data_IF_918167447004
#
_entry.id   IF_918167447004
#
_cell.length_a   1.000
_cell.length_b   1.000
_cell.length_c   1.000
_cell.angle_alpha   90.00
_cell.angle_beta   90.00
_cell.angle_gamma   90.00
#
_symmetry.space_group_name_H-M   'P 1'
#
loop_
_entity.id
_entity.type
_entity.pdbx_description
1 polymer ?
#
# COMPACT_ATOMS: atom_id res chain seq x y z
N UNK A 1 33.31 -16.36 26.11
CA UNK A 1 33.15 -15.38 24.93
C UNK A 1 32.78 -16.44 23.12
N UNK A 2 31.72 -16.95 22.95
CA UNK A 2 31.20 -17.40 21.66
C UNK A 2 29.77 -17.55 21.64
N UNK A 3 28.95 -16.54 21.30
CA UNK A 3 27.66 -16.77 20.89
C UNK A 3 26.97 -15.52 20.01
N UNK A 4 27.75 -15.02 18.36
CA UNK A 4 26.81 -14.32 18.29
C UNK A 4 27.30 -14.44 16.25
N UNK A 5 27.58 -15.40 15.62
CA UNK A 5 27.50 -15.79 14.48
C UNK A 5 26.61 -15.82 13.56
N UNK A 6 25.40 -16.73 14.12
CA UNK A 6 23.84 -17.40 14.00
C UNK A 6 22.80 -16.55 13.80
N UNK A 7 22.67 -15.27 14.29
CA UNK A 7 21.76 -14.42 13.91
C UNK A 7 21.81 -13.45 13.10
N UNK A 8 23.26 -12.83 12.41
CA UNK A 8 23.19 -12.44 11.31
C UNK A 8 22.57 -12.74 10.05
N UNK A 9 22.93 -13.73 10.02
CA UNK A 9 21.94 -14.47 8.43
C UNK A 9 20.63 -14.53 8.40
N UNK A 10 20.10 -14.67 9.27
CA UNK A 10 18.53 -14.38 9.58
C UNK A 10 17.88 -13.32 8.87
N UNK A 11 18.40 -12.14 9.95
CA UNK A 11 17.56 -11.00 9.16
C UNK A 11 18.14 -10.82 8.24
N UNK A 12 19.60 -11.36 7.61
CA UNK A 12 19.91 -10.83 6.23
C UNK A 12 18.78 -11.32 4.95
N UNK A 13 18.14 -12.64 5.45
CA UNK A 13 17.33 -13.29 4.56
C UNK A 13 15.37 -12.91 4.76
N UNK A 14 15.43 -12.20 6.12
CA UNK A 14 14.03 -11.68 5.60
C UNK A 14 13.74 -10.35 5.27
N UNK A 15 14.95 -9.49 5.64
CA UNK A 15 14.84 -8.24 5.08
C UNK A 15 15.01 -8.23 3.50
N UNK A 16 15.50 -9.57 2.93
CA UNK A 16 14.75 -9.54 1.31
C UNK A 16 13.97 -10.25 0.71
N UNK A 17 12.62 -10.32 1.48
CA UNK A 17 12.02 -11.16 0.99
C UNK A 17 10.78 -10.08 0.60
N UNK A 18 10.79 -8.83 1.20
CA UNK A 18 9.37 -8.18 0.56
C UNK A 18 9.61 -7.45 -0.56
N UNK A 19 10.80 -7.10 -0.96
CA UNK A 19 11.51 -6.56 -2.23
C UNK A 19 11.29 -7.86 -3.23
N UNK A 20 11.29 -8.78 -3.35
CA UNK A 20 10.91 -9.95 -3.85
C UNK A 20 9.28 -9.97 -4.23
N UNK A 21 8.58 -9.96 -3.51
CA UNK A 21 7.49 -10.45 -3.21
C UNK A 21 6.43 -8.82 -4.30
N UNK A 22 7.57 -7.82 -3.75
CA UNK A 22 6.81 -6.64 -4.54
C UNK A 22 7.25 -6.90 -5.65
N UNK A 23 8.55 -6.91 -6.30
CA UNK A 23 8.82 -7.05 -7.96
C UNK A 23 7.90 -8.57 -8.71
N UNK A 24 8.05 -9.36 -7.90
CA UNK A 24 6.90 -10.47 -8.14
C UNK A 24 5.60 -9.69 -9.45
N UNK A 25 5.18 -9.01 -8.05
CA UNK A 25 3.50 -8.57 -8.11
C UNK A 25 3.62 -7.35 -9.31
N UNK A 26 4.50 -6.38 -8.79
CA UNK A 26 4.81 -5.57 -9.94
C UNK A 26 4.92 -5.94 -11.58
N UNK A 27 5.82 -7.41 -11.69
CA UNK A 27 5.74 -7.97 -13.07
C UNK A 27 4.40 -8.21 -13.25
N UNK A 28 3.76 -9.32 -12.49
CA UNK A 28 2.93 -9.89 -13.28
C UNK A 28 1.37 -8.69 -13.28
N UNK A 29 1.27 -8.08 -12.89
CA UNK A 29 0.65 -6.76 -13.25
C UNK A 29 0.42 -5.87 -14.28
N UNK A 30 2.27 -6.09 -14.79
CA UNK A 30 2.52 -5.14 -16.34
C UNK A 30 2.27 -6.06 -16.94
N UNK A 31 2.48 -8.06 -17.26
CA UNK A 31 2.50 -8.46 -17.86
C UNK A 31 0.82 -8.90 -18.29
N UNK A 32 -0.15 -8.80 -16.85
CA UNK A 32 -1.41 -9.07 -17.40
C UNK A 32 -2.27 -7.78 -18.32
N UNK A 33 -1.64 -6.25 -18.03
CA UNK A 33 -1.86 -5.45 -18.47
C UNK A 33 -1.61 -5.50 -20.28
N UNK A 34 -0.16 -5.37 -20.13
CA UNK A 34 0.05 -5.80 -21.52
C UNK A 34 -0.50 -7.19 -22.73
N UNK A 35 -0.88 -7.94 -21.49
CA UNK A 35 -1.58 -8.88 -22.10
C UNK A 35 -2.83 -8.37 -23.05
N UNK A 36 -3.25 -7.57 -21.92
CA UNK A 36 -5.02 -7.08 -22.31
C UNK A 36 -4.16 -6.18 -23.80
N UNK A 37 -3.68 -5.11 -23.65
CA UNK A 37 -3.49 -4.82 -24.95
C UNK A 37 -3.11 -5.16 -25.94
N UNK A 38 -2.12 -6.87 -25.92
CA UNK A 38 -2.13 -7.34 -26.72
C UNK A 38 -3.35 -8.06 -27.38
N UNK A 39 -4.47 -8.58 -26.62
CA UNK A 39 -5.72 -8.88 -26.68
C UNK A 39 -6.88 -7.93 -27.66
N UNK A 40 -6.84 -6.68 -27.28
CA UNK A 40 -6.85 -5.84 -28.28
C UNK A 40 -6.43 -5.19 -29.44
N UNK A 41 -5.33 -5.60 -29.90
CA UNK A 41 -4.64 -5.93 -30.67
C UNK A 41 -4.57 -7.01 -32.00
N UNK A 42 -5.59 -7.94 -31.31
CA UNK A 42 -5.74 -9.51 -31.81
C UNK A 42 -4.76 -10.74 -31.53
N UNK A 43 -4.16 -10.12 -30.45
CA UNK A 43 -2.69 -11.50 -30.31
C UNK A 43 -3.14 -11.11 -28.81
N UNK A 44 -3.11 -13.26 -28.46
CA UNK A 44 -3.31 -13.56 -27.11
C UNK A 44 -2.05 -14.40 -26.87
N UNK A 45 -1.19 -13.77 -25.14
CA UNK A 45 -0.63 -14.82 -24.74
C UNK A 45 -1.37 -15.89 -24.26
N UNK A 46 -1.16 -17.10 -25.22
CA UNK A 46 -2.43 -18.38 -24.64
C UNK A 46 -2.21 -19.21 -23.13
N UNK A 47 -1.33 -18.70 -22.28
CA UNK A 47 -0.87 -19.44 -20.64
C UNK A 47 -0.77 -18.12 -20.12
N UNK A 48 -1.73 -16.56 -20.77
CA UNK A 48 -1.98 -16.04 -19.27
C UNK A 48 -3.07 -15.32 -18.94
N UNK A 49 -3.51 -15.09 -17.19
CA UNK A 49 -4.66 -14.77 -17.37
C UNK A 49 -5.39 -13.45 -18.16
N UNK A 50 -6.46 -13.58 -18.32
CA UNK A 50 -7.18 -12.81 -19.18
C UNK A 50 -7.95 -11.78 -18.16
N UNK A 51 -7.18 -11.98 -17.04
CA UNK A 51 -7.66 -10.62 -16.08
C UNK A 51 -7.81 -9.05 -16.26
N UNK A 52 -8.85 -8.65 -16.14
CA UNK A 52 -9.17 -7.17 -16.11
C UNK A 52 -8.21 -6.43 -15.09
N UNK A 53 -7.55 -5.67 -14.95
CA UNK A 53 -6.35 -4.49 -14.15
C UNK A 53 -7.50 -4.56 -12.57
N UNK A 54 -8.79 -4.57 -13.43
CA UNK A 54 -10.40 -4.21 -12.31
C UNK A 54 -10.22 -5.10 -11.15
N UNK A 55 -9.83 -6.57 -12.01
CA UNK A 55 -9.80 -7.76 -11.34
C UNK A 55 -8.92 -7.98 -10.07
N UNK A 56 -7.86 -7.48 -10.73
CA UNK A 56 -6.53 -7.08 -9.62
C UNK A 56 -6.18 -6.49 -8.85
N UNK A 57 -6.99 -5.19 -8.60
CA UNK A 57 -7.45 -3.96 -8.11
C UNK A 57 -8.44 -4.73 -6.64
N UNK A 58 -8.25 -4.62 -5.13
CA UNK A 58 -9.46 -5.02 -4.99
C UNK A 58 -10.56 -3.53 -4.49
N UNK A 59 -9.73 -2.43 -4.28
CA UNK A 59 -11.01 -0.97 -4.60
C UNK A 59 -11.79 -1.22 -5.24
N UNK A 60 -11.89 -1.67 -6.80
CA UNK A 60 -13.13 -2.50 -7.31
C UNK A 60 -14.42 -3.07 -6.36
N UNK A 61 -13.86 -3.65 -6.12
CA UNK A 61 -15.03 -3.95 -4.83
C UNK A 61 -15.58 -3.29 -3.69
N UNK A 62 -14.70 -2.30 -3.45
CA UNK A 62 -15.64 -1.30 -1.89
C UNK A 62 -16.57 -0.47 -3.20
N UNK A 63 -16.22 0.42 -3.77
CA UNK A 63 -16.76 0.86 -4.20
C UNK A 63 -18.33 0.11 -4.98
N UNK A 64 -18.09 -1.26 -5.39
CA UNK A 64 -19.00 -1.94 -5.43
C UNK A 64 -19.82 -2.57 -4.47
N UNK A 65 -19.59 -2.83 -3.60
CA UNK A 65 -20.39 -3.29 -2.36
C UNK A 65 -21.48 -1.74 -2.31
N UNK A 66 -20.76 -0.41 -2.38
CA UNK A 66 -22.00 0.53 -1.78
C UNK A 66 -23.09 0.90 -2.92
N UNK A 67 -22.79 0.23 -3.85
CA UNK A 67 -23.84 0.34 -5.05
C UNK A 67 -24.38 -1.10 -5.22
N UNK A 68 -24.43 -2.01 -4.59
CA UNK A 68 -24.86 -3.39 -4.64
C UNK A 68 -26.09 -3.28 -3.06
N UNK A 69 -25.57 -3.01 -1.96
CA UNK A 69 -26.47 -2.35 -0.81
C UNK A 69 -27.10 -1.40 -1.12
N UNK A 70 -26.99 -0.22 -2.21
CA UNK A 70 -27.95 1.32 -2.21
C UNK A 70 -28.64 1.04 -3.55
N UNK A 71 -28.69 0.58 -4.32
CA UNK A 71 -29.43 -0.12 -5.23
C UNK A 71 -29.32 -0.81 -6.01
N UNK A 72 -28.96 -2.27 -5.17
CA UNK A 72 -29.18 -3.55 -5.55
C UNK A 72 -28.99 -4.00 -6.92
N UNK A 73 -28.16 -3.44 -8.01
CA UNK A 73 -27.65 -3.81 -9.04
C UNK A 73 -25.97 -3.73 -8.61
N UNK A 74 -25.37 -4.64 -9.78
CA UNK A 74 -23.79 -4.98 -9.98
C UNK A 74 -23.36 -4.01 -11.20
N UNK A 75 -22.12 -3.22 -10.29
CA UNK A 75 -21.38 -2.44 -11.71
C UNK A 75 -21.17 -3.19 -12.97
N UNK A 76 -21.22 -2.45 -13.66
CA UNK A 76 -21.78 -3.83 -15.35
C UNK A 76 -20.43 -4.34 -15.39
N UNK A 77 -19.14 -4.00 -14.84
CA UNK A 77 -17.50 -3.82 -15.29
C UNK A 77 -16.76 -4.63 -13.92
N UNK A 78 -17.42 -5.37 -13.43
CA UNK A 78 -17.04 -5.92 -12.03
C UNK A 78 -17.69 -7.64 -12.08
N UNK A 79 -16.49 -8.05 -12.30
CA UNK A 79 -16.51 -9.98 -12.13
C UNK A 79 -16.92 -10.51 -10.79
N UNK A 80 -17.37 -11.74 -10.61
CA UNK A 80 -17.72 -12.29 -9.18
C UNK A 80 -16.08 -12.24 -8.91
N UNK A 81 -15.26 -12.20 -9.58
CA UNK A 81 -13.72 -12.58 -8.63
C UNK A 81 -13.34 -11.80 -8.31
N UNK A 82 -13.59 -10.21 -8.71
CA UNK A 82 -13.53 -9.26 -7.49
C UNK A 82 -14.11 -9.15 -6.11
N UNK A 83 -15.12 -9.67 -5.78
CA UNK A 83 -15.75 -9.76 -4.68
C UNK A 83 -14.90 -10.88 -3.92
N UNK A 84 -14.33 -11.76 -3.89
CA UNK A 84 -13.82 -12.96 -3.65
C UNK A 84 -12.59 -12.28 -2.94
N UNK A 85 -11.75 -11.93 -3.91
CA UNK A 85 -10.57 -10.79 -3.55
C UNK A 85 -10.73 -10.14 -2.69
N UNK A 86 -11.70 -8.79 -3.11
CA UNK A 86 -11.74 -7.95 -1.77
C UNK A 86 -11.89 -8.37 -0.44
N UNK A 87 -13.11 -9.53 -0.49
CA UNK A 87 -13.36 -10.25 0.35
C UNK A 87 -12.47 -10.94 1.65
N UNK A 88 -11.39 -11.73 0.92
CA UNK A 88 -9.98 -11.91 1.13
C UNK A 88 -9.13 -10.48 1.42
N UNK A 89 -8.92 -9.75 0.93
CA UNK A 89 -8.44 -8.44 0.97
C UNK A 89 -8.73 -8.05 2.46
N UNK A 90 -10.34 -7.93 3.09
CA UNK A 90 -10.46 -7.01 4.07
C UNK A 90 -10.52 -7.88 5.03
N UNK A 91 -10.67 -9.50 4.91
CA UNK A 91 -10.00 -10.30 6.19
C UNK A 91 -9.23 -10.63 6.33
N UNK A 92 -7.85 -10.15 5.51
CA UNK A 92 -6.58 -10.19 5.56
C UNK A 92 -6.39 -8.93 6.19
N UNK A 93 -7.12 -7.77 6.13
CA UNK A 93 -6.96 -6.31 6.88
C UNK A 93 -7.28 -5.98 8.31
N UNK A 94 -7.89 -7.39 8.21
CA UNK A 94 -8.97 -7.35 9.78
C UNK A 94 -7.56 -8.30 10.55
N UNK A 95 -7.38 -9.32 9.43
CA UNK A 95 -6.43 -10.31 10.49
C UNK A 95 -4.95 -9.31 10.83
N UNK A 96 -4.16 -8.75 9.92
CA UNK A 96 -3.00 -8.19 9.73
C UNK A 96 -2.78 -6.80 9.58
N UNK A 97 -3.84 -6.20 9.40
CA UNK A 97 -3.78 -4.70 8.93
C UNK A 97 -3.83 -4.55 7.15
N UNK A 98 -3.31 -3.60 7.08
CA UNK A 98 -2.86 -3.18 5.39
C UNK A 98 -1.89 -4.14 4.63
N UNK A 99 -1.45 -5.27 4.48
CA UNK A 99 -0.53 -6.14 4.15
C UNK A 99 -0.54 -6.06 2.39
N UNK A 100 -1.90 -5.92 1.91
CA UNK A 100 -1.99 -5.65 0.47
C UNK A 100 -0.88 -4.67 -0.04
N UNK A 101 -1.52 -3.41 0.98
CA UNK A 101 -0.43 -1.84 0.46
C UNK A 101 0.82 -2.44 0.88
N UNK A 102 1.36 -2.41 2.11
CA UNK A 102 2.83 -2.83 1.71
C UNK A 102 3.66 -3.76 1.28
N UNK A 103 3.32 -4.87 0.71
CA UNK A 103 3.64 -6.50 0.16
C UNK A 103 3.49 -6.37 -0.84
N UNK A 104 2.05 -5.96 -1.92
CA UNK A 104 1.44 -6.93 -2.82
C UNK A 104 1.54 -5.30 -3.80
N UNK A 105 0.62 -3.95 -3.45
CA UNK A 105 0.52 -3.16 -4.67
C UNK A 105 1.05 -2.43 -4.92
N UNK A 106 1.39 -2.71 -6.23
CA UNK A 106 2.19 -2.26 -7.60
C UNK A 106 2.81 -0.60 -7.73
N UNK A 107 1.59 0.10 -7.61
CA UNK A 107 1.43 1.52 -7.01
C UNK A 107 2.91 1.94 -6.09
N UNK A 108 2.74 1.12 -4.95
CA UNK A 108 3.26 1.48 -3.23
C UNK A 108 4.49 1.28 -4.11
N UNK A 109 5.00 -0.02 -4.80
CA UNK A 109 6.20 -0.42 -5.06
C UNK A 109 6.92 0.42 -6.17
N UNK A 110 6.29 1.14 -6.92
CA UNK A 110 6.43 1.84 -8.11
C UNK A 110 7.12 3.34 -7.16
N UNK A 111 6.62 4.00 -6.43
CA UNK A 111 6.79 5.47 -6.12
C UNK A 111 8.01 4.58 -4.44
N UNK A 112 7.73 3.68 -4.02
CA UNK A 112 9.04 3.62 -3.11
C UNK A 112 10.24 3.21 -3.85
N UNK A 113 10.41 2.93 -5.36
CA UNK A 113 11.54 3.01 -6.09
C UNK A 113 11.83 4.30 -6.76
N UNK A 114 11.25 5.24 -7.20
CA UNK A 114 11.02 6.69 -7.26
C UNK A 114 11.96 7.07 -6.19
N UNK A 115 11.20 6.64 -4.97
CA UNK A 115 11.52 7.34 -3.67
C UNK A 115 13.33 6.92 -3.62
N UNK A 116 13.87 5.72 -3.65
CA UNK A 116 14.81 5.56 -3.53
C UNK A 116 15.72 6.01 -4.94
N UNK A 117 15.57 6.12 -5.88
CA UNK A 117 16.35 7.34 -6.85
C UNK A 117 16.15 8.25 -6.36
N UNK A 118 15.21 8.87 -5.89
CA UNK A 118 15.40 10.56 -5.48
C UNK A 118 16.09 10.77 -3.83
N UNK A 119 15.97 9.72 -3.21
CA UNK A 119 17.43 9.42 -2.10
C UNK A 119 18.72 9.76 -1.96
N UNK A 120 18.87 9.28 -3.52
CA UNK A 120 20.22 8.91 -4.25
C UNK A 120 20.47 10.24 -4.40
N UNK A 121 19.58 10.80 -5.62
CA UNK A 121 19.73 12.17 -6.27
C UNK A 121 19.96 13.32 -5.17
N UNK A 122 19.01 13.49 -4.04
CA UNK A 122 18.56 14.66 -3.42
C UNK A 122 19.27 14.24 -1.82
N UNK A 123 19.93 13.46 -1.61
CA UNK A 123 21.02 12.75 -0.56
C UNK A 123 19.91 12.92 0.81
N UNK A 124 18.82 13.24 0.80
CA UNK A 124 17.72 13.64 2.22
C UNK A 124 16.60 13.09 1.88
N UNK A 125 16.41 12.02 3.32
CA UNK A 125 14.72 11.93 3.42
C UNK A 125 13.84 13.53 3.71
N UNK A 126 12.33 12.80 3.11
CA UNK A 126 11.38 13.24 3.73
C UNK A 126 11.21 14.26 4.98
N UNK A 127 11.94 13.72 5.92
CA UNK A 127 11.98 14.72 7.30
C UNK A 127 12.24 16.23 7.21
N UNK A 128 13.09 16.33 5.91
CA UNK A 128 13.25 17.98 5.43
C UNK A 128 12.39 18.53 4.80
N UNK A 129 11.87 18.12 4.14
CA UNK A 129 10.21 18.87 3.28
C UNK A 129 9.40 19.52 2.95
N UNK A 130 8.24 18.24 4.00
CA UNK A 130 7.76 18.85 4.52
C UNK A 130 6.71 19.03 6.27
N UNK A 131 6.84 20.17 6.57
CA UNK A 131 6.61 20.54 8.50
C UNK A 131 5.04 19.36 8.48
N UNK A 132 5.83 18.81 9.73
CA UNK A 132 5.09 17.57 10.17
C UNK A 132 3.73 18.11 10.92
N UNK A 133 3.51 19.44 10.98
CA UNK A 133 1.80 19.92 10.82
C UNK A 133 1.20 19.24 9.92
N UNK A 134 1.81 20.26 8.60
CA UNK A 134 1.10 20.03 7.19
C UNK A 134 1.28 18.44 6.87
N UNK A 135 1.97 17.38 7.10
CA UNK A 135 2.24 16.13 6.88
C UNK A 135 0.71 15.50 7.70
N UNK A 136 0.65 15.84 8.80
CA UNK A 136 -0.38 15.60 9.81
C UNK A 136 -2.03 15.70 9.37
N UNK A 137 -2.07 16.84 8.62
CA UNK A 137 -3.29 17.11 8.04
C UNK A 137 -3.74 16.78 6.72
N UNK A 138 -2.45 16.66 5.75
CA UNK A 138 -2.49 15.75 4.51
C UNK A 138 -2.79 14.33 4.35
N UNK A 139 -2.39 13.82 5.71
CA UNK A 139 -2.36 12.22 5.96
C UNK A 139 -3.92 11.79 5.86
N UNK A 140 -5.24 12.94 6.62
CA UNK A 140 -5.84 12.64 6.54
C UNK A 140 -6.70 13.12 5.20
N UNK A 141 -6.69 13.39 4.24
CA UNK A 141 -6.87 14.17 2.78
C UNK A 141 -7.51 12.66 2.14
N UNK A 142 -6.94 11.90 2.07
CA UNK A 142 -7.53 10.40 1.58
C UNK A 142 -8.66 10.34 1.87
N UNK A 143 -8.99 10.58 3.05
CA UNK A 143 -10.60 10.80 3.44
C UNK A 143 -11.52 11.31 3.31
N UNK A 144 -11.27 12.41 2.53
CA UNK A 144 -11.86 13.23 1.79
C UNK A 144 -12.12 13.00 0.10
N UNK A 145 -10.45 12.26 -0.38
CA UNK A 145 -10.56 11.82 -1.55
C UNK A 145 -11.80 10.29 -1.13
N UNK A 146 -12.19 9.23 -0.31
CA UNK A 146 -12.83 8.67 -0.04
C UNK A 146 -14.43 9.14 -0.38
N UNK A 147 -14.57 10.33 0.94
CA UNK A 147 -16.21 10.49 0.63
C UNK A 147 -16.62 11.10 -0.74
N UNK A 148 -15.52 11.65 -1.07
CA UNK A 148 -15.67 12.26 -2.95
C UNK A 148 -16.29 11.41 -3.84
N UNK A 149 -15.34 10.26 -3.79
CA UNK A 149 -15.13 9.20 -4.67
C UNK A 149 -16.18 8.02 -4.34
N UNK A 150 -17.35 8.00 -3.27
CA UNK A 150 -18.25 6.91 -2.32
C UNK A 150 -19.61 8.22 -2.95
N UNK A 151 -19.22 9.53 -3.11
CA UNK A 151 -20.68 10.57 -3.79
C UNK A 151 -20.23 10.41 -5.05
N UNK A 152 -19.50 10.69 -5.48
CA UNK A 152 -19.29 10.42 -7.06
C UNK A 152 -20.35 9.35 -7.54
N UNK A 153 -19.49 8.35 -7.00
CA UNK A 153 -19.91 7.09 -7.62
C UNK A 153 -21.71 6.45 -7.52
N UNK A 154 -22.09 7.52 -6.10
CA UNK A 154 -23.39 6.92 -6.12
C UNK A 154 -24.48 8.03 -6.92
N UNK A 155 -23.93 9.19 -7.23
CA UNK A 155 -24.76 10.05 -8.14
C UNK A 155 -24.85 9.76 -9.55
N UNK A 156 -23.40 9.30 -10.03
CA UNK A 156 -23.13 8.70 -11.32
C UNK A 156 -23.56 7.18 -12.04
N UNK A 157 -23.36 6.74 -10.72
CA UNK A 157 -23.30 5.25 -10.98
C UNK A 157 -22.55 4.53 -11.81
N UNK A 158 -21.49 5.25 -12.19
CA UNK A 158 -19.88 5.21 -12.77
C UNK A 158 -18.65 5.29 -11.48
N UNK A 159 -17.63 4.37 -11.81
CA UNK A 159 -16.51 3.94 -11.40
C UNK A 159 -15.71 5.63 -11.85
N UNK A 160 -16.13 6.47 -11.99
CA UNK A 160 -15.09 8.21 -12.00
C UNK A 160 -14.16 7.92 -11.55
N UNK A 161 -13.72 6.99 -10.66
CA UNK A 161 -12.17 7.61 -9.87
C UNK A 161 -10.90 6.88 -10.64
N UNK A 162 -11.80 6.00 -11.61
CA UNK A 162 -10.51 5.68 -12.74
C UNK A 162 -10.03 6.45 -13.46
N UNK A 163 -10.45 7.67 -13.71
CA UNK A 163 -10.23 8.97 -14.79
C UNK A 163 -9.15 9.96 -13.52
N UNK A 164 -8.94 9.57 -12.41
CA UNK A 164 -7.87 10.30 -11.48
C UNK A 164 -7.23 9.07 -10.81
N UNK A 165 -7.34 7.97 -11.29
CA UNK A 165 -6.72 7.05 -10.49
C UNK A 165 -4.53 6.77 -10.87
N UNK A 166 -3.85 7.60 -10.55
CA UNK A 166 -2.93 6.62 -10.87
C UNK A 166 -2.08 5.07 -11.14
N UNK A 167 -2.94 4.44 -10.03
CA UNK A 167 -2.64 2.54 -10.50
C UNK A 167 -3.32 2.75 -11.98
N UNK A 168 -4.43 3.26 -12.32
CA UNK A 168 -5.13 2.70 -13.94
C UNK A 168 -4.04 3.54 -14.43
N UNK A 169 -3.72 4.16 -14.42
CA UNK A 169 -3.11 5.12 -15.10
C UNK A 169 -1.16 4.41 -15.37
N UNK A 170 -0.95 4.05 -14.45
CA UNK A 170 0.33 3.05 -14.72
C UNK A 170 0.70 2.43 -15.38
N UNK A 171 -0.93 1.35 -15.44
CA UNK A 171 -0.64 0.44 -16.11
C UNK A 171 -1.35 0.11 -17.54
N UNK A 172 -1.96 1.49 -18.31
CA UNK A 172 -2.87 1.89 -19.17
C UNK A 172 -1.55 2.75 -20.13
N UNK A 173 -0.46 2.91 -19.49
CA UNK A 173 0.14 4.01 -20.46
C UNK A 173 0.50 4.34 -22.06
N UNK A 174 0.34 2.52 -22.16
CA UNK A 174 0.23 2.28 -23.95
C UNK A 174 -1.48 2.53 -24.49
N UNK A 175 -2.27 2.56 -23.49
CA UNK A 175 -4.15 2.85 -24.13
C UNK A 175 -4.11 4.22 -24.66
N UNK A 176 -4.77 4.64 -25.36
CA UNK A 176 -5.60 5.26 -26.32
C UNK A 176 -6.46 5.90 -25.58
N UNK A 177 -7.33 5.31 -24.55
CA UNK A 177 -8.44 5.60 -23.69
C UNK A 177 -7.68 5.92 -22.50
N UNK A 178 -6.84 6.92 -22.26
CA UNK A 178 -6.17 7.01 -20.92
C UNK A 178 -6.48 9.03 -20.82
N UNK A 179 -7.12 8.81 -19.73
CA UNK A 179 -7.85 10.07 -19.60
C UNK A 179 -6.30 11.04 -18.85
N UNK A 180 -6.62 12.58 -19.57
CA UNK A 180 -5.58 13.69 -19.42
C UNK A 180 -5.43 13.75 -17.95
N UNK A 181 -6.46 13.89 -17.01
CA UNK A 181 -6.22 14.01 -15.62
C UNK A 181 -5.19 12.27 -14.76
N UNK A 182 -5.42 11.17 -15.11
CA UNK A 182 -5.24 10.62 -14.68
C UNK A 182 -3.66 10.41 -14.82
N UNK A 183 -2.87 11.14 -16.05
CA UNK A 183 -1.78 11.40 -16.38
C UNK A 183 -1.38 12.51 -15.64
N UNK A 184 -1.80 13.68 -15.60
CA UNK A 184 -0.97 14.34 -14.46
C UNK A 184 -0.92 13.98 -13.11
N UNK A 185 -2.20 13.26 -12.56
CA UNK A 185 -2.08 12.36 -11.00
C UNK A 185 -0.91 11.65 -11.23
N UNK A 186 -0.67 11.02 -12.40
CA UNK A 186 0.77 9.78 -12.25
C UNK A 186 1.92 10.59 -12.46
N UNK A 187 2.19 11.26 -12.54
CA UNK A 187 3.22 12.59 -12.79
C UNK A 187 3.30 13.24 -11.76
N UNK A 188 2.68 13.97 -11.05
CA UNK A 188 2.46 14.88 -9.82
C UNK A 188 2.79 13.12 -8.78
N UNK A 189 2.49 12.09 -8.58
CA UNK A 189 3.21 11.11 -7.97
C UNK A 189 4.14 10.95 -8.25
N UNK A 190 4.59 10.41 -9.22
CA UNK A 190 5.93 10.28 -9.64
C UNK A 190 6.96 11.23 -8.95
N UNK A 191 6.48 12.65 -9.70
CA UNK A 191 7.14 13.57 -9.19
C UNK A 191 7.72 13.75 -7.44
N UNK A 192 6.66 14.11 -7.02
CA UNK A 192 6.00 13.96 -5.48
C UNK A 192 7.31 12.75 -4.61
N UNK A 193 6.97 11.74 -5.47
CA UNK A 193 7.63 10.50 -4.96
C UNK A 193 9.06 10.69 -4.93
N UNK A 194 9.78 11.64 -5.83
CA UNK A 194 11.40 11.85 -5.79
C UNK A 194 11.37 12.25 -4.03
N UNK A 195 10.84 13.16 -3.10
CA UNK A 195 10.89 13.68 -2.25
C UNK A 195 10.55 13.27 -0.83
N UNK A 196 9.09 12.25 -1.32
CA UNK A 196 8.63 11.72 -0.23
C UNK A 196 8.31 10.45 -0.64
N UNK A 197 8.40 9.43 0.19
CA UNK A 197 7.97 7.96 0.00
C UNK A 197 6.37 8.22 0.15
N UNK A 198 5.86 7.35 -0.69
CA UNK A 198 4.63 6.98 -0.87
C UNK A 198 3.24 7.96 -0.80
N UNK A 199 3.41 9.02 -1.53
CA UNK A 199 2.98 10.40 -1.39
C UNK A 199 1.37 9.99 -1.96
N UNK A 200 0.96 9.28 -2.56
CA UNK A 200 -0.41 8.89 -3.07
C UNK A 200 -0.68 8.23 -2.05
N UNK A 201 -0.38 7.30 -1.49
CA UNK A 201 -0.71 6.37 -0.53
C UNK A 201 -0.95 7.12 0.66
N UNK A 202 0.42 7.83 1.56
CA UNK A 202 -0.18 9.14 2.76
C UNK A 202 -1.21 10.16 2.00
N UNK A 203 -1.78 10.38 1.44
CA UNK A 203 -2.21 11.63 1.14
C UNK A 203 -3.90 11.46 0.24
N UNK A 204 -3.58 10.60 -0.38
CA UNK A 204 -4.82 10.71 -1.65
C UNK A 204 -6.16 9.38 -2.01
N UNK A 205 -4.74 8.16 -1.66
CA UNK A 205 -5.34 6.28 -1.51
C UNK A 205 -6.78 6.47 -1.20
N UNK A 206 -8.01 6.27 -1.53
CA UNK A 206 -9.06 6.07 -1.06
C UNK A 206 -9.55 4.31 -0.56
N UNK A 207 -8.56 3.58 -1.04
CA UNK A 207 -8.25 1.79 -0.59
C UNK A 207 -7.16 2.05 0.37
N UNK A 208 -6.22 2.74 0.42
CA UNK A 208 -5.47 2.86 1.86
C UNK A 208 -6.22 3.75 3.03
N UNK A 209 -7.62 4.80 2.58
CA UNK A 209 -7.71 5.29 3.70
C UNK A 209 -9.10 3.97 4.24
N UNK A 210 -9.94 2.97 3.52
CA UNK A 210 -10.53 2.12 3.97
C UNK A 210 -9.80 0.68 4.71
N UNK A 211 -8.64 0.71 4.18
CA UNK A 211 -7.94 -0.62 4.49
C UNK A 211 -7.25 0.18 6.38
N UNK A 212 -6.61 1.12 5.99
CA UNK A 212 -6.19 1.58 7.03
C UNK A 212 -6.97 1.80 8.38
N UNK A 213 -8.49 1.74 8.17
CA UNK A 213 -9.36 1.85 9.28
C UNK A 213 -9.27 0.51 10.15
N UNK A 214 -8.84 -0.36 9.42
CA UNK A 214 -8.45 -1.82 9.99
C UNK A 214 -7.23 -1.93 11.30
N UNK A 215 -6.66 -1.09 10.72
CA UNK A 215 -5.49 -1.02 12.07
C UNK A 215 -5.53 -0.43 13.32
N UNK A 216 -6.88 -0.24 13.79
CA UNK A 216 -8.31 -0.14 15.08
C UNK A 216 -8.32 -0.97 15.97
N UNK A 217 -8.47 -2.52 14.81
CA UNK A 217 -9.45 -3.55 15.14
C UNK A 217 -8.84 -4.53 14.90
N UNK A 218 -7.27 -4.79 14.34
CA UNK A 218 -7.03 -5.55 13.49
C UNK A 218 -6.09 -6.77 14.69
N UNK A 219 -6.27 -8.43 14.89
CA UNK A 219 -5.70 -9.18 15.34
C UNK A 219 -4.39 -8.79 15.62
N UNK A 220 -3.31 -8.83 14.73
CA UNK A 220 -2.43 -9.16 14.49
C UNK A 220 -1.83 -7.91 14.85
N UNK A 221 -1.17 -7.07 15.93
CA UNK A 221 -0.55 -6.08 15.82
C UNK A 221 0.76 -5.31 16.06
N UNK A 222 1.04 -4.87 14.90
CA UNK A 222 3.13 -4.31 15.78
C UNK A 222 2.75 -3.65 16.75
N UNK A 223 3.84 -4.70 17.67
CA UNK A 223 4.05 -3.75 19.18
C UNK A 223 5.84 -3.98 19.58
N UNK A 224 5.85 -2.73 20.53
CA UNK A 224 6.43 -2.25 21.01
C UNK A 224 7.28 -2.94 22.63
N UNK A 225 7.96 -3.68 23.10
CA UNK A 225 8.86 -3.52 24.52
C UNK A 225 9.58 -2.13 24.61
N UNK A 226 8.81 -1.42 25.28
CA UNK A 226 9.32 -0.42 25.72
C UNK A 226 10.78 -0.57 27.20
N UNK A 227 10.83 -2.26 27.77
CA UNK A 227 11.62 -2.92 28.37
C UNK A 227 13.10 -2.67 27.78
N UNK A 228 12.83 -3.41 26.28
CA UNK A 228 14.32 -3.20 25.48
C UNK A 228 14.65 -2.40 24.83
N UNK A 229 14.05 -1.46 24.80
CA UNK A 229 14.39 -0.61 23.67
C UNK A 229 15.13 0.55 24.26
N UNK A 230 16.25 0.76 22.98
CA UNK A 230 16.90 1.44 23.42
C UNK A 230 17.56 3.37 22.74
N UNK A 231 16.19 3.57 22.31
CA UNK A 231 15.74 5.08 21.85
C UNK A 231 16.27 5.40 20.28
N UNK A 232 17.07 4.19 19.75
CA UNK A 232 18.08 4.78 18.48
C UNK A 232 17.10 4.85 17.48
N UNK A 233 15.73 5.29 17.26
CA UNK A 233 14.72 6.03 16.20
C UNK A 233 14.67 4.97 15.11
N UNK A 234 15.75 3.97 15.01
CA UNK A 234 15.83 2.71 13.45
C UNK A 234 14.56 2.48 13.05
N UNK A 235 13.44 2.01 13.86
CA UNK A 235 12.40 2.17 13.59
C UNK A 235 11.57 2.98 12.86
N UNK A 236 11.64 4.58 12.96
CA UNK A 236 11.05 5.24 12.82
C UNK A 236 11.37 5.96 11.11
N UNK A 237 12.38 5.80 10.80
CA UNK A 237 14.07 5.73 9.90
C UNK A 237 13.64 4.52 9.13
N UNK A 238 12.91 3.55 9.15
CA UNK A 238 12.36 2.10 8.55
C UNK A 238 11.21 2.22 7.63
N UNK A 239 10.14 3.26 8.66
CA UNK A 239 8.85 2.88 8.43
C UNK A 239 8.82 4.16 7.05
N UNK A 240 8.06 3.19 6.16
CA UNK A 240 7.93 4.10 4.38
C UNK A 240 7.01 4.80 4.73
N UNK A 241 5.74 4.86 5.86
CA UNK A 241 4.79 6.17 6.02
C UNK A 241 5.11 7.18 6.76
N UNK A 242 6.32 7.11 7.41
CA UNK A 242 6.68 8.14 8.85
C UNK A 242 6.24 7.96 9.29
N UNK A 243 5.65 7.25 10.00
CA UNK A 243 5.17 7.09 11.53
C UNK A 243 6.63 7.03 12.72
N UNK A 244 5.99 7.70 13.39
CA UNK A 244 6.87 7.31 15.00
C UNK A 244 6.58 6.36 16.08
N UNK A 245 7.13 4.98 15.11
CA UNK A 245 6.97 3.55 16.17
C UNK A 245 7.42 3.60 17.89
N UNK A 246 8.99 4.71 17.79
CA UNK A 246 9.51 4.48 18.84
C UNK A 246 8.34 5.26 20.15
N UNK A 247 7.63 6.23 19.72
CA UNK A 247 6.69 7.09 20.85
C UNK A 247 5.32 5.89 20.64
N UNK A 248 5.34 4.27 20.52
CA UNK A 248 4.24 3.74 20.09
C UNK A 248 4.80 2.66 21.10
N UNK A 249 3.49 1.86 22.08
CA UNK A 249 3.74 0.76 22.64
C UNK A 249 2.81 -0.26 21.75
N UNK A 250 2.04 0.34 21.32
CA UNK A 250 1.12 -0.66 19.67
C UNK A 250 0.97 0.42 18.83
N UNK A 251 1.20 -0.12 17.20
CA UNK A 251 0.72 0.60 16.52
C UNK A 251 -0.53 0.72 15.62
N UNK A 252 -1.22 1.28 16.18
CA UNK A 252 -2.94 1.84 15.58
C UNK A 252 -2.91 2.76 14.82
N UNK A 253 -1.41 3.51 14.40
CA UNK A 253 -1.67 4.47 12.93
C UNK A 253 -2.09 4.21 11.65
N UNK A 254 -3.63 4.96 11.87
CA UNK A 254 -4.46 4.66 9.84
C UNK A 254 -3.15 4.41 9.03
N UNK A 255 -2.24 4.99 8.75
CA UNK A 255 -0.91 5.01 8.07
C UNK A 255 -0.53 3.98 8.10
N UNK A 256 -0.68 2.95 8.78
CA UNK A 256 0.24 1.72 8.69
C UNK A 256 0.09 0.66 8.02
N UNK A 257 0.68 0.30 6.81
CA UNK A 257 0.80 -0.65 5.68
C UNK A 257 0.93 -2.20 5.97
N UNK A 258 1.27 -2.63 7.54
CA UNK A 258 1.80 -3.94 7.97
C UNK A 258 3.37 -4.47 7.11
N UNK A 259 4.45 -3.20 6.77
CA UNK A 259 5.39 -3.92 6.06
C UNK A 259 6.60 -4.53 6.67
N UNK A 260 6.30 -4.72 7.83
CA UNK A 260 7.29 -5.05 9.15
C UNK A 260 8.66 -4.19 8.84
N UNK A 261 8.81 -3.43 7.94
CA UNK A 261 10.01 -3.03 7.90
C UNK A 261 11.15 -2.23 9.37
N UNK A 262 9.92 -1.85 10.22
CA UNK A 262 10.32 -1.54 11.29
C UNK A 262 10.53 -2.51 12.77
N UNK A 263 10.10 -3.95 12.53
CA UNK A 263 10.24 -4.97 13.45
C UNK A 263 11.80 -5.29 13.41
N UNK A 264 12.24 -6.15 14.59
CA UNK A 264 13.34 -6.72 15.21
C UNK A 264 13.94 -7.55 13.94
N UNK A 265 13.41 -7.98 13.40
CA UNK A 265 13.45 -8.88 12.09
C UNK A 265 14.23 -8.29 11.26
N UNK A 266 13.70 -7.05 10.83
CA UNK A 266 13.85 -6.29 9.43
C UNK A 266 14.77 -5.20 10.20
N UNK A 267 14.65 -4.09 10.44
CA UNK A 267 15.48 -3.06 10.91
C UNK A 267 15.89 -2.54 12.34
N UNK A 268 14.66 -2.84 13.60
CA UNK A 268 15.33 -2.86 14.71
C UNK A 268 16.56 -3.07 15.33
N UNK A 269 17.49 -2.40 15.67
CA UNK A 269 18.95 -3.67 16.02
C UNK A 269 18.79 -4.24 16.98
N UNK A 270 17.97 -4.10 18.19
CA UNK A 270 17.72 -5.25 19.13
C UNK A 270 15.93 -5.89 19.32
N UNK A 271 16.91 -7.40 19.59
CA UNK A 271 16.03 -8.71 19.27
C UNK A 271 14.84 -8.40 20.10
N UNK A 272 14.08 -8.68 19.88
CA UNK A 272 12.15 -8.75 20.44
C UNK A 272 11.99 -7.40 21.17
N UNK A 273 12.24 -6.46 20.19
CA UNK A 273 11.72 -4.95 20.67
C UNK A 273 10.51 -4.49 20.23
N UNK A 274 10.47 -4.70 18.82
CA UNK A 274 9.11 -4.67 17.77
C UNK A 274 8.69 -5.60 17.10
N UNK A 275 8.03 -5.96 17.36
CA UNK A 275 7.56 -7.74 16.94
C UNK A 275 5.55 -7.54 16.46
N UNK A 276 5.47 -8.44 15.17
CA UNK A 276 4.08 -8.53 15.66
C UNK A 276 3.66 -9.48 16.17
N UNK A 277 2.85 -9.49 17.34
CA UNK A 277 1.94 -10.18 18.01
C UNK A 277 0.23 -10.26 18.03
N UNK A 278 0.12 -11.38 18.42
CA UNK A 278 -1.84 -11.56 18.28
C UNK A 278 -1.99 -10.18 19.86
N UNK A 279 -3.22 -10.02 19.24
CA UNK A 279 -4.18 -9.08 20.35
C UNK A 279 -4.03 -9.77 21.74
N UNK A 280 -3.81 -8.67 22.85
CA UNK A 280 -3.69 -9.51 24.28
C UNK A 280 -2.35 -9.67 24.26
N UNK A 281 -1.71 -10.22 23.53
CA UNK A 281 -0.48 -10.51 24.01
C UNK A 281 0.91 -9.95 23.91
N UNK A 282 1.48 -9.68 25.40
CA UNK A 282 2.17 -8.87 25.73
C UNK A 282 3.55 -8.74 25.51
N UNK A 283 4.22 -7.55 24.99
CA UNK A 283 5.41 -7.24 24.46
C UNK A 283 6.95 -8.05 25.83
N UNK A 284 7.14 -9.18 26.66
CA UNK A 284 7.92 -9.69 26.79
C UNK A 284 9.28 -8.92 27.01
#
# INVERSE_FOLDING_TARGET
MATDTKKTTGRKKAARIRPWIQGFFFIFVLITSLNHLLEESGQSIPFWPQASLHAICPFGGVVSIYQFLTVGTFVQKIHESAFVLMAAAFVLAVLAGPVFCGWICPLGTFQEWISKLGRKLTGKRFDTYIPSKADRVLRYFRYVVLAWVIYQTAVTGKLIFQDVDPYFALFNLWSEELAPAALVVLGATALLSLITERPWCKYACPYGAVLGLSNKIRIFRIRRAPSTCIDCGACDRACPMGIKVSGLEVVKDHQCISCLECTSEYHCPVPATVELKVMGGDAK
#
